data_IF_474709004556
#
_entry.id   IF_474709004556
#
_cell.length_a   1.000
_cell.length_b   1.000
_cell.length_c   1.000
_cell.angle_alpha   90.00
_cell.angle_beta   90.00
_cell.angle_gamma   90.00
#
_symmetry.space_group_name_H-M   'P 1'
#
loop_
_entity.id
_entity.type
_entity.pdbx_description
1 polymer ?
#
# COMPACT_ATOMS: atom_id res chain seq x y z
N UNK A 1 -26.75 5.08 -21.05
CA UNK A 1 -25.83 3.90 -20.97
C UNK A 1 -24.98 4.48 -22.22
N UNK A 2 -24.05 4.75 -22.11
CA UNK A 2 -22.81 5.28 -22.53
C UNK A 2 -21.57 4.09 -22.87
N UNK A 3 -21.23 3.52 -24.00
CA UNK A 3 -20.33 2.41 -23.63
C UNK A 3 -19.64 2.99 -23.23
N UNK A 4 -18.76 2.50 -22.61
CA UNK A 4 -17.38 3.29 -22.23
C UNK A 4 -16.62 2.15 -23.55
N UNK A 5 -15.90 3.12 -24.53
CA UNK A 5 -14.42 2.45 -25.33
C UNK A 5 -14.22 1.77 -24.75
N UNK A 6 -13.44 0.35 -25.77
CA UNK A 6 -12.95 -0.05 -24.77
C UNK A 6 -11.37 0.54 -25.07
N UNK A 7 -10.63 0.85 -23.68
CA UNK A 7 -9.16 1.61 -23.75
C UNK A 7 -8.26 0.69 -24.90
N UNK A 8 -7.57 1.62 -25.87
CA UNK A 8 -6.47 0.66 -26.67
C UNK A 8 -5.90 0.10 -25.91
N UNK A 9 -5.68 -1.51 -26.21
CA UNK A 9 -4.81 -2.59 -25.67
C UNK A 9 -3.25 -2.27 -25.13
N UNK A 10 -2.97 -1.14 -25.85
CA UNK A 10 -1.45 -0.85 -25.79
C UNK A 10 -1.75 0.05 -24.32
N UNK A 11 -2.61 1.15 -23.98
CA UNK A 11 -2.68 1.59 -22.72
C UNK A 11 -2.87 1.09 -21.30
N UNK A 12 -3.64 -0.13 -22.20
CA UNK A 12 -3.70 -1.32 -20.09
C UNK A 12 -1.95 -1.92 -20.46
N UNK A 13 -1.58 -2.34 -21.11
CA UNK A 13 -0.23 -2.79 -20.90
C UNK A 13 1.05 -1.69 -20.47
N UNK A 14 0.66 -0.60 -20.70
CA UNK A 14 1.42 0.86 -20.15
C UNK A 14 1.12 0.96 -18.78
N UNK A 15 -0.29 0.97 -18.52
CA UNK A 15 -0.82 0.99 -16.75
C UNK A 15 -0.41 -0.41 -16.13
N UNK A 16 -0.16 -1.23 -16.89
CA UNK A 16 0.09 -2.69 -15.86
C UNK A 16 1.48 -2.70 -15.25
N UNK A 17 2.18 -2.08 -16.18
CA UNK A 17 4.15 -1.87 -16.10
C UNK A 17 4.07 -0.88 -15.46
N UNK A 18 3.61 0.37 -15.47
CA UNK A 18 2.92 1.39 -14.14
C UNK A 18 2.96 1.12 -12.95
N UNK A 19 2.14 0.02 -13.09
CA UNK A 19 1.47 -0.50 -11.88
C UNK A 19 3.00 -1.68 -10.91
N UNK A 20 3.44 -2.26 -11.92
CA UNK A 20 4.31 -3.10 -11.65
C UNK A 20 5.57 -2.43 -11.27
N UNK A 21 6.06 -1.28 -12.12
CA UNK A 21 7.32 -0.57 -11.37
C UNK A 21 6.66 -0.06 -10.09
N UNK A 22 5.47 0.44 -10.14
CA UNK A 22 5.51 1.23 -8.84
C UNK A 22 5.27 0.30 -7.34
N UNK A 23 4.79 -1.17 -7.84
CA UNK A 23 5.11 -2.40 -6.90
C UNK A 23 6.59 -2.39 -6.11
N UNK A 24 7.04 -2.35 -7.01
CA UNK A 24 9.16 -2.68 -7.03
C UNK A 24 9.27 -1.90 -6.86
N UNK A 25 9.04 -0.79 -6.67
CA UNK A 25 9.28 0.95 -5.44
C UNK A 25 9.16 0.70 -4.33
N UNK A 26 7.68 0.45 -4.05
CA UNK A 26 6.81 0.59 -3.12
C UNK A 26 8.23 -0.61 -2.21
N UNK A 27 7.79 -2.22 -2.70
CA UNK A 27 8.54 -3.14 -1.98
C UNK A 27 9.89 -2.90 -1.91
N UNK A 28 10.98 -2.61 -2.52
CA UNK A 28 12.43 -2.19 -2.35
C UNK A 28 11.90 -1.28 -0.91
N UNK A 29 11.20 -0.35 -0.59
CA UNK A 29 11.16 0.50 0.49
C UNK A 29 11.06 -0.14 1.64
N UNK A 30 10.90 -1.55 1.79
CA UNK A 30 11.13 -1.88 3.20
C UNK A 30 12.32 -2.49 3.49
N UNK A 31 13.43 -2.94 2.76
CA UNK A 31 14.80 -2.94 2.97
C UNK A 31 15.63 -1.94 3.06
N UNK A 32 14.78 -0.80 2.47
CA UNK A 32 15.88 0.56 2.61
C UNK A 32 15.34 0.89 3.88
N UNK A 33 14.03 0.58 4.42
CA UNK A 33 14.25 1.25 6.11
C UNK A 33 14.64 0.21 6.76
N UNK A 34 14.85 -0.51 6.90
CA UNK A 34 15.82 -1.91 7.62
C UNK A 34 17.07 -1.29 8.05
N UNK A 35 17.78 -1.04 7.13
CA UNK A 35 19.27 -0.03 6.95
C UNK A 35 19.04 1.00 7.97
N UNK A 36 17.79 1.51 8.18
CA UNK A 36 17.84 3.13 9.09
C UNK A 36 17.04 2.88 10.54
N UNK A 37 16.46 1.71 10.70
CA UNK A 37 15.70 1.64 11.56
C UNK A 37 15.46 1.69 12.83
N UNK A 38 17.33 1.38 13.11
CA UNK A 38 17.77 1.35 14.14
C UNK A 38 18.50 2.46 14.75
N UNK A 39 18.29 3.45 13.44
CA UNK A 39 19.20 4.89 13.37
C UNK A 39 18.12 6.13 14.18
N UNK A 40 16.98 5.52 13.52
CA UNK A 40 15.80 6.48 13.68
C UNK A 40 14.97 6.19 13.84
N UNK A 41 13.80 6.81 15.47
CA UNK A 41 12.62 6.62 15.56
C UNK A 41 11.47 6.47 14.41
N UNK A 42 11.01 4.97 14.91
CA UNK A 42 9.84 4.95 13.62
C UNK A 42 9.06 6.33 13.23
N UNK A 43 8.50 7.16 14.10
CA UNK A 43 7.41 7.88 13.71
C UNK A 43 8.35 9.04 13.08
N UNK A 44 9.86 9.70 13.63
CA UNK A 44 10.49 10.19 12.19
C UNK A 44 10.53 9.53 11.46
N UNK A 45 11.05 8.61 11.04
CA UNK A 45 11.38 7.92 9.52
C UNK A 45 10.09 8.27 8.55
N UNK A 46 9.08 7.77 9.22
CA UNK A 46 7.71 8.25 8.78
C UNK A 46 7.61 9.55 8.15
N UNK A 47 7.58 10.59 9.04
CA UNK A 47 7.52 12.37 8.44
C UNK A 47 8.54 12.11 7.92
N UNK A 48 9.95 11.86 7.95
CA UNK A 48 10.68 12.13 6.88
C UNK A 48 10.53 11.70 5.22
N UNK A 49 9.79 10.55 5.41
CA UNK A 49 9.63 9.47 4.05
C UNK A 49 8.33 10.83 3.52
N UNK A 50 7.40 10.74 4.33
CA UNK A 50 5.86 11.35 4.21
C UNK A 50 6.32 13.35 3.62
N UNK A 51 7.34 13.62 4.06
CA UNK A 51 7.73 14.99 3.66
C UNK A 51 8.46 15.09 2.66
N UNK A 52 9.20 13.95 2.50
CA UNK A 52 10.43 14.32 1.16
C UNK A 52 9.38 13.52 0.03
N UNK A 53 8.30 12.89 0.13
CA UNK A 53 7.35 12.69 -1.10
C UNK A 53 7.05 14.11 -1.02
N UNK A 54 6.25 14.72 -0.29
CA UNK A 54 5.60 15.85 -0.53
C UNK A 54 6.28 16.80 -1.13
N UNK A 55 7.56 16.84 -0.70
CA UNK A 55 8.29 18.03 -1.24
C UNK A 55 8.46 17.77 -2.94
N UNK A 56 8.38 16.21 -3.34
CA UNK A 56 8.65 16.10 -5.20
C UNK A 56 7.01 16.40 -5.33
N UNK A 57 6.43 15.20 -4.47
CA UNK A 57 4.79 15.41 -5.33
C UNK A 57 3.75 16.54 -5.63
N UNK A 58 4.26 17.59 -4.75
CA UNK A 58 3.52 18.91 -4.42
C UNK A 58 3.55 19.93 -5.38
N UNK A 59 5.15 19.94 -6.06
CA UNK A 59 5.96 21.02 -6.96
C UNK A 59 5.17 20.28 -8.79
N UNK A 60 5.87 18.77 -8.35
CA UNK A 60 5.11 17.95 -9.78
C UNK A 60 3.90 18.27 -9.86
N UNK A 61 3.00 18.22 -9.33
CA UNK A 61 1.74 18.30 -9.50
C UNK A 61 0.99 19.54 -9.65
N UNK A 62 1.44 20.91 -8.80
CA UNK A 62 1.40 22.19 -9.63
C UNK A 62 2.51 22.36 -10.88
N UNK A 63 3.64 21.69 -11.23
CA UNK A 63 3.40 21.82 -12.63
C UNK A 63 2.79 21.19 -13.52
N UNK A 64 2.76 20.00 -13.61
CA UNK A 64 1.20 19.37 -14.91
C UNK A 64 -0.19 19.97 -14.84
N UNK A 65 -0.56 20.06 -13.61
CA UNK A 65 -2.38 20.53 -13.85
C UNK A 65 -2.48 22.19 -13.51
N UNK A 66 -1.58 22.84 -12.91
CA UNK A 66 -1.60 24.34 -12.53
C UNK A 66 -1.90 24.18 -11.32
N UNK A 67 -1.62 25.88 -10.70
CA UNK A 67 -2.70 25.89 -9.18
C UNK A 67 -3.93 26.33 -9.22
N UNK A 68 -4.73 25.81 -10.67
CA UNK A 68 -6.34 26.19 -10.49
C UNK A 68 -6.79 24.49 -9.82
N UNK A 69 -6.29 23.72 -10.23
CA UNK A 69 -6.42 22.36 -9.86
C UNK A 69 -6.02 22.06 -8.36
N UNK A 70 -5.28 22.53 -8.07
CA UNK A 70 -4.56 22.81 -6.35
C UNK A 70 -5.62 23.49 -5.43
N UNK A 71 -6.25 24.49 -5.97
CA UNK A 71 -7.17 25.29 -5.31
C UNK A 71 -8.58 24.54 -5.27
N UNK A 72 -9.07 23.93 -6.45
CA UNK A 72 -10.51 22.80 -6.32
C UNK A 72 -10.43 21.64 -5.66
N UNK A 73 -9.20 20.89 -5.10
CA UNK A 73 -9.10 20.24 -4.52
C UNK A 73 -9.71 19.95 -3.44
N UNK A 74 -10.51 18.64 -2.82
CA UNK A 74 -10.58 18.56 -2.11
C UNK A 74 -9.92 18.43 -0.64
N UNK A 75 -9.24 19.47 -0.30
CA UNK A 75 -7.71 19.28 0.80
C UNK A 75 -8.72 18.10 2.13
N UNK A 76 -10.19 18.78 2.50
CA UNK A 76 -10.21 17.68 3.67
C UNK A 76 -10.64 16.73 3.94
N UNK A 77 -11.00 15.81 2.96
CA UNK A 77 -10.72 14.60 2.12
C UNK A 77 -9.16 14.01 2.02
N UNK A 78 -8.58 14.92 1.22
CA UNK A 78 -7.15 13.91 1.36
C UNK A 78 -6.38 14.19 2.47
N UNK A 79 -6.81 14.98 3.52
CA UNK A 79 -5.96 14.95 4.61
C UNK A 79 -6.38 13.86 5.60
N UNK A 80 -8.01 13.70 5.64
CA UNK A 80 -8.63 13.02 6.30
C UNK A 80 -8.22 11.38 5.92
N UNK A 81 -7.85 10.98 4.25
CA UNK A 81 -7.78 9.73 3.70
C UNK A 81 -6.20 9.57 4.22
N UNK A 82 -5.30 10.56 3.57
CA UNK A 82 -4.35 10.23 2.73
C UNK A 82 -3.93 10.63 4.71
N UNK A 83 -4.01 11.47 5.77
CA UNK A 83 -3.28 11.49 6.94
C UNK A 83 -3.51 10.41 7.54
N UNK A 84 -5.39 10.15 7.89
CA UNK A 84 -5.50 9.08 9.16
C UNK A 84 -5.21 7.81 8.42
N UNK A 85 -6.13 7.52 6.89
CA UNK A 85 -5.87 5.76 6.98
C UNK A 85 -4.64 5.60 6.47
N UNK A 86 -3.80 5.93 5.29
CA UNK A 86 -2.24 6.13 4.69
C UNK A 86 -1.32 6.20 5.50
N UNK A 87 -1.36 7.68 6.53
CA UNK A 87 -0.32 7.88 7.67
C UNK A 87 -0.22 7.13 8.74
N UNK A 88 -1.51 6.40 9.12
CA UNK A 88 -1.25 5.52 10.38
C UNK A 88 -0.75 4.19 9.54
N UNK A 89 -1.41 3.86 8.74
CA UNK A 89 -0.82 2.67 7.79
C UNK A 89 0.63 2.56 7.89
N UNK A 90 1.21 3.58 7.42
CA UNK A 90 2.98 3.78 7.56
C UNK A 90 3.61 3.93 9.25
N UNK A 91 2.65 4.39 9.94
CA UNK A 91 3.37 4.62 11.35
C UNK A 91 3.71 3.09 11.72
N UNK A 92 2.22 2.44 11.23
CA UNK A 92 2.05 1.32 11.84
C UNK A 92 3.48 -0.10 10.94
N UNK A 93 3.22 0.25 10.06
CA UNK A 93 4.38 -0.82 9.12
C UNK A 93 5.76 -0.24 10.02
N UNK A 94 6.30 0.90 9.84
CA UNK A 94 7.51 0.99 10.59
C UNK A 94 7.84 0.75 11.78
N UNK A 95 6.49 1.10 12.92
CA UNK A 95 6.23 -0.18 14.05
C UNK A 95 6.39 -1.49 14.16
N UNK A 96 5.66 -2.15 13.07
CA UNK A 96 6.13 -3.38 12.80
C UNK A 96 7.44 -3.90 12.46
N UNK A 97 8.06 -3.26 11.41
CA UNK A 97 9.69 -3.54 10.88
C UNK A 97 10.40 -3.47 12.24
N UNK A 98 10.30 -2.40 13.30
CA UNK A 98 11.32 -2.20 14.12
C UNK A 98 11.23 -3.40 15.06
N UNK A 99 9.85 -3.73 15.46
CA UNK A 99 9.09 -5.11 16.26
C UNK A 99 9.25 -6.34 16.36
N UNK A 100 9.43 -6.72 15.07
CA UNK A 100 9.47 -8.29 14.38
C UNK A 100 10.52 -8.18 13.19
N UNK A 101 11.25 -9.27 13.06
CA UNK A 101 11.75 -9.63 11.81
C UNK A 101 11.18 -8.88 10.52
N UNK A 102 11.63 -8.81 9.31
CA UNK A 102 11.53 -8.14 7.85
C UNK A 102 10.42 -9.63 7.65
N UNK A 103 10.50 -10.91 8.14
CA UNK A 103 10.17 -11.84 7.49
C UNK A 103 8.11 -11.61 7.24
N UNK A 104 8.58 -11.81 8.80
CA UNK A 104 7.07 -11.63 9.46
C UNK A 104 5.99 -10.55 8.38
N UNK A 105 6.58 -9.47 8.85
CA UNK A 105 6.35 -8.24 8.29
C UNK A 105 5.70 -8.47 6.76
N UNK A 106 6.66 -8.82 5.59
CA UNK A 106 6.54 -9.34 4.27
C UNK A 106 5.29 -9.89 4.07
N UNK A 107 5.40 -11.21 5.00
CA UNK A 107 4.12 -12.28 5.08
C UNK A 107 3.04 -11.40 5.71
N UNK A 108 2.67 -11.15 6.18
CA UNK A 108 1.99 -10.42 6.72
C UNK A 108 1.06 -9.33 5.49
N UNK A 109 1.79 -8.34 5.51
CA UNK A 109 1.95 -7.59 3.78
C UNK A 109 1.20 -8.11 2.77
N UNK A 110 1.94 -9.04 2.56
CA UNK A 110 1.56 -10.24 1.47
C UNK A 110 0.08 -10.82 1.01
N UNK A 111 -0.44 -10.76 2.33
CA UNK A 111 -2.26 -10.84 2.40
C UNK A 111 -3.34 -9.51 2.06
N UNK A 112 -2.44 -8.05 2.15
CA UNK A 112 -3.28 -7.07 1.78
C UNK A 112 -3.95 -7.38 0.51
N UNK A 113 -3.92 -8.28 -0.76
CA UNK A 113 -4.98 -8.10 -1.42
C UNK A 113 -5.81 -9.16 -1.05
N UNK A 114 -5.86 -10.15 -0.26
CA UNK A 114 -7.13 -10.88 0.63
C UNK A 114 -7.84 -9.96 1.00
N UNK A 115 -7.54 -9.16 1.91
CA UNK A 115 -7.79 -8.06 2.71
C UNK A 115 -8.81 -7.21 1.94
N UNK A 116 -8.11 -6.58 1.00
CA UNK A 116 -9.00 -5.44 -0.24
C UNK A 116 -10.18 -6.45 -0.87
N UNK A 117 -9.80 -7.54 -1.53
CA UNK A 117 -10.94 -8.42 -1.97
C UNK A 117 -12.19 -8.75 -1.04
N UNK A 118 -11.58 -9.15 0.06
CA UNK A 118 -12.37 -9.15 1.26
C UNK A 118 -13.59 -8.17 1.74
N UNK A 119 -13.28 -6.96 1.66
CA UNK A 119 -13.70 -5.68 1.40
C UNK A 119 -14.56 -5.16 0.39
N UNK A 120 -13.44 -5.85 -0.59
CA UNK A 120 -14.84 -4.92 -1.78
C UNK A 120 -15.96 -6.07 -2.31
N UNK A 121 -15.78 -7.25 -1.58
CA UNK A 121 -16.53 -8.15 -1.69
C UNK A 121 -17.92 -8.24 -0.25
N UNK A 122 -17.49 -7.72 0.53
CA UNK A 122 -18.12 -7.32 1.71
C UNK A 122 -19.10 -6.81 1.61
N UNK A 123 -18.32 -5.57 1.39
CA UNK A 123 -18.81 -3.60 1.05
C UNK A 123 -19.41 -3.30 -0.19
N UNK A 124 -18.89 -3.75 -1.21
CA UNK A 124 -19.40 -3.51 -2.57
C UNK A 124 -20.12 -4.50 -3.54
N UNK A 125 -20.14 -5.82 -3.16
CA UNK A 125 -21.04 -6.95 -3.62
C UNK A 125 -20.29 -7.51 -4.54
N UNK A 126 -18.60 -7.49 -4.91
CA UNK A 126 -18.00 -7.86 -5.69
C UNK A 126 -17.67 -9.23 -5.87
N UNK A 127 -18.09 -9.45 -7.25
CA UNK A 127 -17.75 -11.20 -7.60
C UNK A 127 -16.38 -11.71 -7.44
N UNK A 128 -16.47 -12.35 -6.86
CA UNK A 128 -15.01 -12.78 -7.24
C UNK A 128 -14.80 -13.77 -8.65
N UNK A 129 -14.04 -13.65 -9.43
CA UNK A 129 -13.21 -14.17 -10.65
C UNK A 129 -12.39 -15.28 -10.27
N UNK A 130 -12.35 -17.07 -11.17
CA UNK A 130 -11.25 -17.54 -11.15
C UNK A 130 -10.06 -16.75 -10.91
N UNK A 131 -9.90 -15.88 -12.05
CA UNK A 131 -8.27 -14.96 -11.63
C UNK A 131 -8.28 -14.54 -11.07
N UNK A 132 -9.13 -13.76 -10.10
CA UNK A 132 -8.88 -12.99 -8.94
C UNK A 132 -8.38 -14.56 -7.82
N UNK A 133 -9.28 -15.41 -7.21
CA UNK A 133 -8.58 -16.23 -6.75
C UNK A 133 -7.13 -16.80 -6.80
N UNK A 134 -7.25 -17.12 -8.24
CA UNK A 134 -5.77 -17.57 -8.91
C UNK A 134 -4.86 -16.91 -8.28
N UNK A 135 -4.89 -15.36 -8.59
CA UNK A 135 -4.21 -14.36 -8.16
C UNK A 135 -3.85 -14.54 -6.44
N UNK A 136 -4.92 -14.57 -6.33
CA UNK A 136 -5.22 -14.17 -3.82
C UNK A 136 -4.15 -15.30 -4.01
N UNK A 137 -3.93 -16.96 -4.45
CA UNK A 137 -3.65 -17.80 -3.75
C UNK A 137 -2.12 -18.09 -4.34
N UNK A 138 -1.68 -17.46 -5.68
CA UNK A 138 -0.49 -17.06 -5.91
C UNK A 138 0.21 -16.08 -5.03
N UNK A 139 -0.10 -15.07 -4.40
CA UNK A 139 0.21 -13.90 -3.41
C UNK A 139 0.39 -15.01 -1.91
N UNK A 140 -0.73 -15.88 -1.71
CA UNK A 140 -0.58 -16.20 -0.40
C UNK A 140 0.41 -17.67 -0.01
N UNK A 141 0.90 -17.89 -1.92
CA UNK A 141 1.80 -19.00 -2.14
C UNK A 141 3.36 -18.67 -1.89
N UNK A 142 3.51 -16.82 -2.42
CA UNK A 142 4.51 -16.25 -2.51
C UNK A 142 5.47 -16.28 -0.95
N UNK A 143 4.16 -15.49 -0.19
CA UNK A 143 4.34 -15.20 1.25
C UNK A 143 4.66 -16.50 2.01
N UNK A 144 3.98 -17.91 2.11
CA UNK A 144 4.52 -18.86 2.60
C UNK A 144 6.01 -19.31 2.03
N UNK A 145 6.32 -18.97 0.90
CA UNK A 145 7.55 -19.33 0.32
C UNK A 145 8.41 -18.71 0.88
N UNK A 146 8.66 -17.34 0.80
CA UNK A 146 9.09 -16.56 1.21
C UNK A 146 9.39 -16.54 3.48
N UNK A 147 8.16 -17.07 3.47
CA UNK A 147 8.55 -17.67 4.98
C UNK A 147 9.49 -18.84 5.18
N UNK A 148 8.70 -19.58 4.32
CA UNK A 148 9.76 -20.58 4.81
C UNK A 148 11.18 -21.22 4.03
N UNK A 149 11.42 -20.31 3.36
CA UNK A 149 13.22 -19.94 2.89
C UNK A 149 13.85 -18.97 3.99
N UNK A 150 13.39 -18.54 4.97
CA UNK A 150 13.68 -17.29 5.91
C UNK A 150 13.64 -17.86 7.59
N UNK A 151 14.12 -19.33 7.55
CA UNK A 151 14.37 -19.76 8.83
C UNK A 151 14.05 -19.64 10.19
N UNK A 152 12.90 -18.40 10.30
CA UNK A 152 12.49 -17.78 11.62
C UNK A 152 10.48 -18.25 11.74
N UNK A 153 10.56 -18.32 12.95
CA UNK A 153 9.27 -18.82 13.47
C UNK A 153 8.23 -17.06 13.16
N UNK A 154 7.21 -17.08 12.81
CA UNK A 154 6.31 -15.55 12.95
C UNK A 154 6.74 -15.83 14.01
N UNK A 155 6.67 -14.72 14.32
CA UNK A 155 6.91 -13.92 15.38
C UNK A 155 5.33 -13.20 16.10
N UNK A 156 4.54 -13.81 15.93
CA UNK A 156 3.57 -13.51 16.90
C UNK A 156 2.97 -12.12 17.94
N UNK A 157 3.97 -11.04 18.15
CA UNK A 157 3.72 -9.90 18.84
C UNK A 157 3.40 -8.62 18.32
N UNK A 158 3.95 -7.86 19.02
CA UNK A 158 3.39 -6.54 18.80
C UNK A 158 3.41 -5.95 17.37
N UNK A 159 4.54 -6.50 16.98
CA UNK A 159 5.15 -6.08 15.57
C UNK A 159 3.74 -6.60 14.28
N UNK A 160 3.24 -8.05 14.60
CA UNK A 160 2.55 -8.46 13.41
C UNK A 160 1.29 -8.27 13.40
N UNK A 161 1.14 -7.51 15.10
CA UNK A 161 -0.80 -6.88 15.52
C UNK A 161 -0.32 -5.53 14.75
N UNK A 162 0.93 -4.32 14.83
CA UNK A 162 0.88 -3.48 13.89
C UNK A 162 1.33 -3.74 12.46
N UNK A 163 1.80 -4.77 12.06
CA UNK A 163 1.76 -4.99 10.58
C UNK A 163 0.00 -5.15 10.21
N UNK A 164 -0.60 -6.41 10.73
CA UNK A 164 -2.12 -6.36 10.54
C UNK A 164 -3.06 -5.04 10.73
N UNK A 165 -2.15 -4.16 11.51
CA UNK A 165 -3.00 -2.53 11.59
C UNK A 165 -2.74 -1.67 10.58
N UNK A 166 -1.39 -1.66 10.06
CA UNK A 166 -1.14 -1.22 8.41
C UNK A 166 -1.94 -1.66 7.80
N UNK A 167 -1.39 -2.72 7.53
CA UNK A 167 -2.39 -3.53 6.04
C UNK A 167 -3.27 -3.06 6.06
N UNK A 168 -4.56 -3.28 7.35
CA UNK A 168 -5.91 -2.80 7.19
C UNK A 168 -6.20 -1.53 7.04
N UNK A 169 -5.21 -0.44 7.91
CA UNK A 169 -5.30 0.78 7.30
C UNK A 169 -5.20 1.45 5.48
N UNK A 170 -4.17 0.76 5.28
CA UNK A 170 -3.74 0.78 3.67
C UNK A 170 -4.97 0.21 2.75
N UNK A 171 -5.66 -0.61 3.45
CA UNK A 171 -6.27 -0.79 2.35
C UNK A 171 -8.05 -0.17 2.30
N UNK A 172 -8.48 0.07 3.64
CA UNK A 172 -9.36 0.97 4.05
C UNK A 172 -9.29 2.33 2.97
N UNK A 173 -7.93 3.02 3.56
CA UNK A 173 -7.52 4.29 3.00
C UNK A 173 -7.46 4.23 1.18
N UNK A 174 -6.78 3.03 0.94
CA UNK A 174 -6.97 3.20 -0.67
C UNK A 174 -8.53 2.94 -1.40
N UNK A 175 -9.06 2.33 -0.50
CA UNK A 175 -10.72 2.03 -1.14
C UNK A 175 -11.74 3.35 -0.95
N UNK A 176 -11.10 3.89 0.05
CA UNK A 176 -11.57 5.79 0.50
C UNK A 176 -11.52 6.24 -0.82
N UNK A 177 -10.12 6.56 -1.60
CA UNK A 177 -9.72 7.57 -2.48
C UNK A 177 -10.23 7.32 -3.67
N UNK A 178 -10.88 5.84 -4.23
CA UNK A 178 -11.45 5.24 -5.34
C UNK A 178 -12.98 5.53 -5.43
N UNK A 179 -13.25 5.47 -3.98
CA UNK A 179 -14.97 5.53 -4.00
C UNK A 179 -15.54 6.93 -3.65
N UNK A 180 -14.54 7.79 -3.24
CA UNK A 180 -14.97 9.24 -3.31
C UNK A 180 -14.39 10.19 -4.77
#
# INVERSE_FOLDING_TARGET
MTALDPAPVRSLAAANLVCLASMLVWAAGLPAAELVIDLVPPIALTAMRTALAAAFLLPLWWAVEGAGAMGRAHWGKGILVGGICIGFGAVFLVIAQAATDPVTVSVITATMPVIGIALECLLDGRRLTLALVAGLVLSLAGGLLAYGAGMGGLELGIGAAAALASVTAFTWGSRATVTS
#
